data_IF_850399148393
#
_entry.id   IF_850399148393
#
_cell.length_a   1.000
_cell.length_b   1.000
_cell.length_c   1.000
_cell.angle_alpha   90.00
_cell.angle_beta   90.00
_cell.angle_gamma   90.00
#
_symmetry.space_group_name_H-M   'P 1'
#
loop_
_entity.id
_entity.type
_entity.pdbx_description
1 polymer ?
#
# COMPACT_ATOMS: atom_id res chain seq x y z
N UNK A 1 27.40 1.34 -0.90
CA UNK A 1 27.96 0.81 -0.23
C UNK A 1 27.22 -0.74 0.93
N UNK A 2 28.26 -1.36 1.51
CA UNK A 2 27.99 -2.89 2.00
C UNK A 2 27.35 -2.46 3.31
N UNK A 3 26.00 -3.87 3.54
CA UNK A 3 26.23 -3.68 5.17
C UNK A 3 27.14 -4.13 6.00
N UNK A 4 28.16 -4.77 5.71
CA UNK A 4 29.71 -4.94 6.61
C UNK A 4 30.15 -3.69 6.94
N UNK A 5 30.47 -2.93 5.77
CA UNK A 5 31.17 -2.07 5.90
C UNK A 5 30.08 -0.43 7.10
N UNK A 6 29.02 -0.44 6.59
CA UNK A 6 28.07 0.43 7.37
C UNK A 6 28.19 -0.21 8.89
N UNK A 7 28.06 -1.18 9.36
CA UNK A 7 27.91 -1.70 10.58
C UNK A 7 29.31 -1.11 11.50
N UNK A 8 30.57 -1.17 10.55
CA UNK A 8 31.82 -1.05 11.18
C UNK A 8 32.06 0.19 11.32
N UNK A 9 31.54 1.49 10.56
CA UNK A 9 31.24 2.60 10.74
C UNK A 9 30.71 3.24 11.87
N UNK A 10 29.63 2.21 12.21
CA UNK A 10 28.36 2.40 13.03
C UNK A 10 29.36 2.57 14.41
N UNK A 11 29.81 0.88 14.56
CA UNK A 11 30.47 1.12 15.81
C UNK A 11 32.15 1.65 16.00
N UNK A 12 32.84 2.62 15.10
CA UNK A 12 33.84 3.30 14.82
C UNK A 12 32.98 4.97 15.20
N UNK A 13 31.68 5.23 15.62
CA UNK A 13 31.29 6.82 15.55
C UNK A 13 31.36 7.03 16.61
N UNK A 14 31.28 8.48 17.06
CA UNK A 14 31.41 8.58 18.54
C UNK A 14 29.57 8.49 18.67
N UNK A 15 28.99 8.51 19.98
CA UNK A 15 27.48 8.24 20.17
C UNK A 15 27.04 9.61 19.90
N UNK A 16 27.26 10.77 20.11
CA UNK A 16 26.76 11.92 19.75
C UNK A 16 26.58 11.96 17.79
N UNK A 17 27.48 11.37 17.30
CA UNK A 17 27.43 11.22 15.51
C UNK A 17 26.33 10.34 15.24
N UNK A 18 26.23 9.28 16.03
CA UNK A 18 25.17 8.23 15.97
C UNK A 18 23.45 8.83 16.42
N UNK A 19 23.88 9.66 17.21
CA UNK A 19 22.70 10.69 17.48
C UNK A 19 22.19 11.72 16.85
N UNK A 20 23.07 12.27 16.17
CA UNK A 20 22.48 13.14 14.34
C UNK A 20 22.48 12.33 13.31
N UNK A 21 23.50 11.60 13.39
CA UNK A 21 22.36 10.38 12.14
C UNK A 21 20.72 10.07 12.77
N UNK A 22 20.44 9.74 13.69
CA UNK A 22 18.73 9.58 14.14
C UNK A 22 17.88 10.52 13.84
N UNK A 23 18.76 12.27 14.04
CA UNK A 23 17.70 13.46 13.70
C UNK A 23 17.70 13.40 12.07
N UNK A 24 18.34 13.18 11.12
CA UNK A 24 18.14 12.36 9.78
C UNK A 24 17.71 11.32 9.37
N UNK A 25 17.14 10.21 10.71
CA UNK A 25 16.27 9.31 9.95
C UNK A 25 15.67 8.76 8.61
N UNK A 26 15.31 10.02 8.27
CA UNK A 26 14.43 9.94 7.05
C UNK A 26 14.95 9.71 5.46
N UNK A 27 16.41 10.32 5.86
CA UNK A 27 17.23 9.76 4.97
C UNK A 27 17.98 9.28 4.89
N UNK A 28 17.96 8.24 5.59
CA UNK A 28 18.47 6.79 5.70
C UNK A 28 17.76 5.92 4.71
N UNK A 29 19.06 4.70 4.67
CA UNK A 29 18.31 3.38 3.84
C UNK A 29 17.47 2.44 4.76
N UNK A 30 16.25 2.66 5.12
CA UNK A 30 15.72 1.40 5.84
C UNK A 30 16.58 0.40 6.53
N UNK A 31 17.38 -0.18 5.06
CA UNK A 31 18.08 -1.45 5.54
C UNK A 31 19.04 -0.84 6.58
N UNK A 32 19.83 -0.10 6.40
CA UNK A 32 20.86 0.35 7.58
C UNK A 32 20.21 1.02 9.44
N UNK A 33 19.13 1.00 9.24
CA UNK A 33 18.45 1.38 10.36
C UNK A 33 18.69 0.63 11.86
N UNK A 34 18.23 -0.32 11.75
CA UNK A 34 18.40 -1.81 12.26
C UNK A 34 19.54 -2.04 13.33
N UNK A 35 20.80 -1.40 12.15
CA UNK A 35 22.11 -1.67 12.83
C UNK A 35 22.41 -0.54 13.42
N UNK A 36 22.01 0.88 13.02
CA UNK A 36 22.24 1.79 13.62
C UNK A 36 21.45 1.62 15.50
N UNK A 37 19.93 1.01 15.08
CA UNK A 37 19.68 0.83 16.35
C UNK A 37 20.33 0.08 17.25
N UNK A 38 20.53 -1.34 16.85
CA UNK A 38 21.54 -2.15 18.13
C UNK A 38 23.05 -1.53 18.33
N UNK A 39 23.67 -0.74 17.53
CA UNK A 39 24.30 0.32 17.97
C UNK A 39 24.30 1.18 19.39
N UNK A 40 23.49 1.58 18.74
CA UNK A 40 22.74 2.56 20.38
C UNK A 40 22.32 1.96 21.63
N UNK A 41 21.48 0.61 21.75
CA UNK A 41 21.47 -0.31 22.65
C UNK A 41 22.83 -0.74 23.49
N UNK A 42 23.51 -1.07 22.46
CA UNK A 42 24.65 -1.57 22.68
C UNK A 42 25.62 -0.57 23.99
N UNK A 43 24.97 0.82 23.22
CA UNK A 43 26.08 1.87 24.40
C UNK A 43 25.21 2.26 25.11
N UNK A 44 23.89 1.69 25.61
CA UNK A 44 22.97 2.04 26.69
C UNK A 44 22.50 3.27 25.94
N UNK A 45 22.13 3.43 25.03
CA UNK A 45 21.01 4.37 24.24
C UNK A 45 19.87 4.36 24.25
N UNK A 46 18.74 3.80 24.84
CA UNK A 46 17.86 3.00 25.25
C UNK A 46 16.86 4.27 24.74
N UNK A 47 16.73 5.30 25.11
CA UNK A 47 15.91 6.44 24.19
C UNK A 47 16.07 6.99 23.71
N UNK A 48 17.11 6.94 23.08
CA UNK A 48 17.09 7.40 21.36
C UNK A 48 16.90 6.05 20.39
N UNK A 49 17.32 4.89 20.72
CA UNK A 49 16.49 3.39 20.04
C UNK A 49 15.56 3.31 20.12
N UNK A 50 14.57 3.70 20.89
CA UNK A 50 12.84 3.60 21.40
C UNK A 50 12.48 4.86 20.42
N UNK A 51 12.91 6.06 20.19
CA UNK A 51 12.44 7.03 19.19
C UNK A 51 12.79 6.60 17.68
N UNK A 52 13.68 5.22 17.48
CA UNK A 52 13.62 4.98 16.35
C UNK A 52 12.51 4.22 15.96
N UNK A 53 12.48 3.09 16.84
CA UNK A 53 10.97 2.40 16.88
C UNK A 53 9.74 3.47 16.79
N UNK A 54 9.78 4.27 17.64
CA UNK A 54 8.53 5.18 17.10
C UNK A 54 8.38 5.66 15.74
N UNK A 55 9.97 6.00 15.72
CA UNK A 55 9.74 6.58 14.02
C UNK A 55 9.71 5.75 12.88
N UNK A 56 9.80 4.65 12.87
CA UNK A 56 9.76 2.91 11.94
C UNK A 56 8.22 2.86 12.36
N UNK A 57 7.39 2.34 13.68
CA UNK A 57 6.22 2.46 13.70
C UNK A 57 5.01 3.82 13.30
N UNK A 58 5.72 4.55 13.30
CA UNK A 58 4.85 5.81 12.84
C UNK A 58 4.80 5.95 11.17
N UNK A 59 5.94 4.92 10.33
CA UNK A 59 6.12 5.17 8.98
C UNK A 59 5.01 4.17 8.43
N UNK A 60 5.44 2.92 9.33
CA UNK A 60 4.85 0.99 9.19
C UNK A 60 3.13 1.54 8.71
N UNK A 61 2.75 2.77 9.63
CA UNK A 61 1.29 3.03 10.20
C UNK A 61 0.95 4.25 9.84
N UNK A 62 1.88 5.06 8.71
CA UNK A 62 0.81 6.14 7.84
C UNK A 62 1.09 6.44 6.76
N UNK A 63 1.10 5.26 5.92
CA UNK A 63 1.17 5.36 4.86
C UNK A 63 -0.45 4.82 4.70
N UNK A 64 -1.23 5.59 3.89
CA UNK A 64 -2.65 5.46 3.68
C UNK A 64 -2.86 3.50 3.18
N UNK A 65 -4.04 3.03 3.34
CA UNK A 65 -4.30 1.75 2.64
C UNK A 65 -4.35 2.05 1.43
N UNK A 66 -5.28 3.25 1.00
CA UNK A 66 -5.27 3.69 -0.87
C UNK A 66 -4.46 3.85 -1.26
N UNK A 67 -3.41 4.35 -0.34
CA UNK A 67 -2.01 4.66 -1.35
C UNK A 67 -1.18 3.33 -1.18
N UNK A 68 -1.35 2.69 -0.45
CA UNK A 68 -0.69 1.12 -0.99
C UNK A 68 -1.42 0.50 -1.96
N UNK A 69 -2.60 0.58 -2.07
CA UNK A 69 -3.10 -0.25 -3.02
C UNK A 69 -3.26 0.70 -4.16
N UNK A 70 -3.42 2.05 -4.66
CA UNK A 70 -2.92 2.40 -5.50
C UNK A 70 -1.64 2.20 -6.07
N UNK A 71 -0.89 2.13 -5.28
CA UNK A 71 0.73 1.66 -5.89
C UNK A 71 0.71 -0.26 -6.23
N UNK A 72 0.53 -1.20 -5.58
CA UNK A 72 0.22 -2.27 -5.78
C UNK A 72 -0.40 -2.23 -7.33
N UNK A 73 -1.54 -1.66 -7.34
CA UNK A 73 -2.42 -1.68 -8.65
C UNK A 73 -1.52 -0.75 -9.81
N UNK A 74 -0.63 -0.34 -9.61
CA UNK A 74 -0.12 0.69 -10.69
C UNK A 74 1.27 -0.34 -11.26
N UNK A 75 1.93 -0.64 -9.98
CA UNK A 75 2.88 -2.08 -10.33
C UNK A 75 2.24 -3.34 -11.22
N UNK A 76 0.77 -3.33 -11.04
CA UNK A 76 0.14 -4.36 -11.79
C UNK A 76 0.32 -4.05 -13.11
N UNK A 77 -0.45 -2.70 -13.28
CA UNK A 77 -0.53 -2.33 -15.06
C UNK A 77 0.60 -2.51 -15.36
N UNK A 78 2.00 -2.06 -14.67
CA UNK A 78 3.14 -2.10 -15.36
C UNK A 78 3.90 -3.51 -15.64
N UNK A 79 3.39 -4.35 -14.98
CA UNK A 79 3.82 -5.79 -15.18
C UNK A 79 4.62 -6.64 -14.46
N UNK A 80 4.76 -5.60 -12.98
CA UNK A 80 5.46 -6.52 -12.15
C UNK A 80 5.06 -7.79 -11.58
N UNK A 81 5.85 -8.78 -11.36
CA UNK A 81 5.14 -10.00 -10.74
C UNK A 81 5.28 -9.92 -8.65
N UNK A 82 4.20 -10.72 -8.50
CA UNK A 82 3.78 -10.47 -6.65
C UNK A 82 5.23 -10.08 -6.13
N UNK A 83 6.83 -10.64 -6.53
CA UNK A 83 7.87 -10.79 -6.06
C UNK A 83 8.46 -9.83 -5.78
N UNK A 84 8.51 -8.66 -7.10
CA UNK A 84 9.33 -7.70 -7.78
C UNK A 84 7.82 -6.74 -7.00
N UNK A 85 6.55 -6.35 -6.82
CA UNK A 85 5.83 -5.92 -6.40
C UNK A 85 6.36 -5.95 -4.62
N UNK A 86 6.59 -7.32 -3.93
CA UNK A 86 7.02 -7.24 -2.59
C UNK A 86 8.47 -6.43 -2.58
N UNK A 87 9.56 -6.31 -3.16
CA UNK A 87 10.42 -5.71 -3.37
C UNK A 87 10.46 -4.50 -3.55
N UNK A 88 9.87 -3.84 -4.29
CA UNK A 88 9.13 -1.93 -4.62
C UNK A 88 8.42 -1.54 -3.09
N UNK A 89 7.45 -2.01 -2.67
CA UNK A 89 6.71 -2.24 -1.31
C UNK A 89 7.91 -2.24 -0.40
N UNK A 90 8.79 -3.10 -0.49
CA UNK A 90 10.06 -3.01 0.67
C UNK A 90 11.19 -1.91 0.79
N UNK A 91 11.48 -1.54 -0.46
CA UNK A 91 12.42 -0.58 -0.87
C UNK A 91 11.85 0.92 -0.40
N UNK A 92 10.44 1.10 -1.29
CA UNK A 92 10.39 2.61 -1.27
C UNK A 92 9.06 2.79 -0.03
N UNK A 93 8.68 1.81 0.60
CA UNK A 93 7.83 1.95 1.79
C UNK A 93 8.00 1.40 3.07
N UNK A 94 9.06 0.45 2.77
CA UNK A 94 9.88 -0.37 4.31
C UNK A 94 8.32 -1.73 4.84
N UNK A 95 7.72 -1.93 3.62
CA UNK A 95 6.74 -3.01 4.30
C UNK A 95 7.43 -4.09 3.96
N UNK A 96 7.20 -4.88 4.86
CA UNK A 96 7.52 -6.13 4.79
C UNK A 96 6.57 -7.19 4.22
N UNK A 97 7.05 -8.53 3.71
CA UNK A 97 6.26 -9.34 2.93
C UNK A 97 4.51 -9.86 3.97
N UNK A 98 5.01 -9.82 5.20
CA UNK A 98 3.62 -10.27 6.23
C UNK A 98 2.93 -9.25 6.00
N UNK A 99 3.05 -7.80 5.91
CA UNK A 99 2.45 -6.71 5.75
C UNK A 99 1.63 -6.23 4.40
N UNK A 100 2.63 -6.36 3.50
CA UNK A 100 2.24 -6.88 2.18
C UNK A 100 1.07 -7.76 1.76
N UNK A 101 1.11 -8.91 2.56
CA UNK A 101 -0.09 -9.93 2.14
C UNK A 101 -1.34 -9.40 2.82
N UNK A 102 -1.49 -8.82 3.78
CA UNK A 102 -2.45 -8.24 4.64
C UNK A 102 -2.99 -7.21 3.62
N UNK A 103 -2.24 -6.40 2.86
CA UNK A 103 -2.97 -5.63 2.25
C UNK A 103 -3.75 -5.91 0.85
N UNK A 104 -2.86 -7.15 0.53
CA UNK A 104 -3.29 -7.96 -0.85
C UNK A 104 -4.85 -8.55 -0.29
N UNK A 105 -5.07 -9.31 0.92
CA UNK A 105 -5.89 -9.27 1.23
C UNK A 105 -7.01 -8.61 1.38
N UNK A 106 -6.68 -7.66 1.99
CA UNK A 106 -7.50 -6.69 1.74
C UNK A 106 -8.09 -5.91 0.93
N UNK A 107 -7.41 -5.85 -0.16
CA UNK A 107 -7.19 -4.94 -1.87
C UNK A 107 -8.24 -6.36 -2.54
N UNK A 108 -7.50 -7.37 -2.08
CA UNK A 108 -9.06 -8.63 -2.81
C UNK A 108 -10.23 -8.51 -2.62
N UNK A 109 -10.42 -8.16 -1.11
CA UNK A 109 -11.74 -8.15 -0.16
C UNK A 109 -12.55 -6.89 -1.08
N UNK A 110 -12.00 -5.40 -1.26
CA UNK A 110 -12.29 -4.68 -1.74
C UNK A 110 -12.62 -4.50 -3.17
N UNK A 111 -11.62 -5.50 -3.68
CA UNK A 111 -12.24 -5.80 -5.35
C UNK A 111 -13.38 -6.90 -5.50
N UNK A 112 -13.98 -7.79 -4.38
CA UNK A 112 -15.25 -7.81 -4.64
C UNK A 112 -16.46 -6.87 -3.99
N UNK A 113 -15.96 -6.04 -3.35
CA UNK A 113 -17.43 -5.37 -2.99
C UNK A 113 -17.04 -4.69 -3.94
N UNK A 114 -16.30 -3.59 -5.13
CA UNK A 114 -16.84 -2.86 -5.91
C UNK A 114 -17.07 -3.90 -7.47
N UNK A 115 -16.86 -5.50 -7.67
CA UNK A 115 -17.90 -5.84 -8.72
C UNK A 115 -18.84 -5.97 -7.95
N UNK A 116 -19.62 -6.57 -6.64
CA UNK A 116 -20.93 -5.99 -6.60
C UNK A 116 -21.84 -5.10 -7.04
N UNK A 117 -20.37 -3.81 -6.15
CA UNK A 117 -21.78 -2.61 -6.65
C UNK A 117 -22.03 -2.36 -7.92
N UNK A 118 -20.68 -2.26 -8.78
CA UNK A 118 -20.81 -2.58 -9.95
C UNK A 118 -21.81 -3.36 -10.79
N UNK A 119 -21.73 -4.29 -10.81
CA UNK A 119 -23.25 -5.16 -11.04
C UNK A 119 -24.32 -5.09 -10.71
N UNK A 120 -24.61 -4.64 -9.19
CA UNK A 120 -25.64 -3.94 -8.88
C UNK A 120 -26.45 -2.85 -9.79
N UNK A 121 -25.27 -2.38 -9.73
CA UNK A 121 -24.95 -0.69 -10.49
C UNK A 121 -25.84 -0.56 -12.08
N UNK A 122 -25.47 -2.12 -12.62
CA UNK A 122 -25.84 -2.40 -14.07
C UNK A 122 -26.91 -3.25 -14.55
N UNK A 123 -27.49 -3.81 -13.02
CA UNK A 123 -28.89 -4.86 -13.33
C UNK A 123 -29.76 -4.06 -12.83
N UNK A 124 -29.81 -3.26 -12.02
CA UNK A 124 -31.14 -3.13 -11.39
C UNK A 124 -31.38 -1.80 -12.45
N UNK A 125 -30.47 -0.94 -12.80
CA UNK A 125 -31.53 0.38 -13.93
C UNK A 125 -31.77 -0.61 -15.03
N UNK A 126 -31.23 -1.73 -15.82
CA UNK A 126 -31.86 -2.59 -16.71
C UNK A 126 -32.78 -2.91 -16.50
N UNK A 127 -33.05 -3.43 -15.53
CA UNK A 127 -34.94 -4.00 -15.00
C UNK A 127 -35.92 -3.39 -15.13
N UNK A 128 -35.41 -2.27 -14.48
CA UNK A 128 -35.98 -0.63 -14.22
C UNK A 128 -36.60 -0.27 -15.54
N UNK A 129 -35.48 -0.14 -16.62
CA UNK A 129 -35.90 0.29 -17.77
C UNK A 129 -36.73 -0.55 -18.59
N UNK A 130 -36.64 -1.64 -18.39
CA UNK A 130 -37.97 -2.54 -18.68
C UNK A 130 -38.95 -2.01 -18.49
N UNK A 131 -39.14 -2.00 -17.15
CA UNK A 131 -40.45 -1.84 -16.76
C UNK A 131 -41.44 -0.49 -16.94
N UNK A 132 -40.25 0.38 -17.10
CA UNK A 132 -40.97 1.84 -17.45
C UNK A 132 -41.10 1.92 -18.82
N UNK A 133 -40.44 1.20 -19.65
CA UNK A 133 -40.93 0.69 -21.11
C UNK A 133 -42.26 0.26 -21.27
N UNK A 134 -42.70 -0.61 -20.71
CA UNK A 134 -43.67 -1.27 -20.59
C UNK A 134 -45.08 -0.43 -20.43
N UNK A 135 -45.06 0.49 -18.96
CA UNK A 135 -45.69 1.41 -18.95
C UNK A 135 -45.93 2.53 -19.76
N UNK A 136 -45.17 2.62 -20.80
CA UNK A 136 -44.80 3.58 -21.73
C UNK A 136 -44.26 5.29 -20.77
N UNK A 137 -43.36 5.10 -19.94
CA UNK A 137 -43.01 6.15 -19.16
C UNK A 137 -41.52 6.75 -19.60
N UNK A 138 -41.23 7.74 -19.73
CA UNK A 138 -39.99 8.31 -20.47
C UNK A 138 -38.78 7.73 -19.35
N UNK A 139 -37.67 7.67 -20.15
CA UNK A 139 -36.61 6.91 -19.31
C UNK A 139 -35.82 8.18 -19.64
N UNK A 140 -35.28 8.83 -18.46
CA UNK A 140 -34.21 9.84 -18.55
C UNK A 140 -32.60 9.57 -18.94
N UNK A 141 -31.82 10.22 -18.53
CA UNK A 141 -30.13 9.56 -19.10
C UNK A 141 -29.37 8.90 -17.53
N UNK A 142 -30.33 9.39 -16.47
CA UNK A 142 -30.05 8.47 -15.27
C UNK A 142 -29.30 7.14 -15.25
N UNK A 143 -30.65 6.27 -15.77
CA UNK A 143 -29.68 5.06 -15.91
C UNK A 143 -28.24 4.48 -16.69
N UNK A 144 -28.40 5.95 -17.82
CA UNK A 144 -27.00 5.22 -18.22
C UNK A 144 -25.74 6.08 -17.60
N UNK A 145 -25.57 6.98 -16.80
CA UNK A 145 -25.19 7.40 -16.10
C UNK A 145 -24.54 6.17 -15.01
N UNK A 146 -25.75 5.73 -14.25
CA UNK A 146 -24.95 4.43 -13.10
C UNK A 146 -24.61 3.32 -14.41
N UNK A 147 -24.92 3.14 -15.36
CA UNK A 147 -24.63 1.87 -15.76
C UNK A 147 -22.70 2.16 -16.03
N UNK A 148 -22.72 3.96 -16.61
CA UNK A 148 -21.06 4.05 -16.74
C UNK A 148 -20.28 3.77 -15.66
N UNK A 149 -20.79 4.42 -14.46
CA UNK A 149 -20.33 4.40 -12.90
C UNK A 149 -20.45 2.58 -12.61
N UNK A 150 -20.80 1.97 -13.08
CA UNK A 150 -21.10 0.54 -12.92
C UNK A 150 -20.09 -0.63 -13.46
N UNK A 151 -19.50 -0.01 -14.68
CA UNK A 151 -18.20 -0.55 -15.86
C UNK A 151 -17.29 -0.15 -15.00
N UNK A 152 -17.40 1.10 -14.48
CA UNK A 152 -16.30 1.74 -13.79
C UNK A 152 -15.85 0.86 -12.56
N UNK A 153 -16.36 0.44 -11.64
CA UNK A 153 -16.65 0.02 -10.58
C UNK A 153 -15.76 -1.23 -10.48
N UNK A 154 -16.69 -2.47 -11.86
CA UNK A 154 -16.07 -3.58 -12.09
C UNK A 154 -15.02 -3.77 -12.33
N UNK A 155 -14.62 -2.58 -13.13
CA UNK A 155 -12.71 -2.85 -14.06
C UNK A 155 -12.02 -2.48 -12.73
N UNK A 156 -12.39 -1.73 -11.75
CA UNK A 156 -11.78 -1.45 -10.63
C UNK A 156 -11.39 -2.54 -10.20
N UNK A 157 -12.97 -3.11 -9.54
CA UNK A 157 -12.26 -4.37 -8.58
C UNK A 157 -11.80 -5.56 -9.27
N UNK A 158 -12.00 -5.80 -10.48
CA UNK A 158 -11.32 -7.06 -11.09
C UNK A 158 -9.91 -6.77 -10.80
N UNK A 159 -9.07 -5.52 -10.98
CA UNK A 159 -8.04 -5.06 -11.38
C UNK A 159 -7.13 -5.12 -9.83
N UNK A 160 -8.08 -5.17 -9.23
CA UNK A 160 -7.60 -5.19 -7.28
C UNK A 160 -7.83 -6.73 -7.23
N UNK A 161 -8.97 -7.81 -7.86
CA UNK A 161 -8.59 -8.93 -7.67
C UNK A 161 -7.62 -10.04 -8.22
N UNK A 162 -7.14 -9.33 -9.00
CA UNK A 162 -6.00 -9.63 -10.68
C UNK A 162 -4.57 -10.12 -9.64
N UNK A 163 -3.98 -11.63 -9.58
CA UNK A 163 -2.44 -12.10 -9.54
C UNK A 163 -1.65 -11.92 -10.09
N UNK A 164 -0.59 -11.33 -10.46
CA UNK A 164 0.30 -11.53 -11.71
C UNK A 164 1.35 -12.15 -10.74
N UNK A 165 1.47 -13.67 -11.50
CA UNK A 165 2.66 -14.67 -11.35
C UNK A 165 4.23 -14.64 -11.89
#
# INVERSE_FOLDING_TARGET
MDKKTIKENYATFSTEKLKGIVLEIKSLNPEFIPLLQNELIKRNENEVAIGITEYLTSIKYHISESVLFDSILNFRKAGLTETEIDFELKSNHGIDSNYAELVRISLKEKGKENIAIGTAMIIIPLILGIILLTMRTFIGVFPLLLIGIGIWRLNKGIMQKRVNN
#
